data_IF_109983798687
#
_entry.id   IF_109983798687
#
_cell.length_a   1.000
_cell.length_b   1.000
_cell.length_c   1.000
_cell.angle_alpha   90.00
_cell.angle_beta   90.00
_cell.angle_gamma   90.00
#
_symmetry.space_group_name_H-M   'P 1'
#
loop_
_entity.id
_entity.type
_entity.pdbx_description
1 polymer ?
#
# COMPACT_ATOMS: atom_id res chain seq x y z
N UNK A 1 3.54 13.03 14.76
CA UNK A 1 2.85 12.60 13.88
C UNK A 1 2.60 10.84 14.61
N UNK A 2 3.46 9.99 14.90
CA UNK A 2 2.81 8.66 15.11
C UNK A 2 1.53 9.06 16.30
N UNK A 3 1.59 9.97 17.27
CA UNK A 3 -0.27 10.13 17.74
C UNK A 3 -1.14 10.76 17.47
N UNK A 4 -1.05 11.27 16.09
CA UNK A 4 -2.01 11.94 14.73
C UNK A 4 -2.16 10.86 14.44
N UNK A 5 -1.90 9.59 13.99
CA UNK A 5 -2.28 8.76 13.00
C UNK A 5 -2.83 7.72 14.13
N UNK A 6 -2.53 7.63 15.47
CA UNK A 6 -2.84 6.95 16.13
C UNK A 6 -4.40 7.43 16.73
N UNK A 7 -4.45 8.63 16.84
CA UNK A 7 -5.62 8.98 17.36
C UNK A 7 -6.88 8.46 16.20
N UNK A 8 -6.46 8.93 14.89
CA UNK A 8 -6.94 8.65 13.49
C UNK A 8 -7.51 7.37 13.74
N UNK A 9 -6.74 6.33 13.62
CA UNK A 9 -7.05 5.01 13.38
C UNK A 9 -7.99 4.48 14.68
N UNK A 10 -7.64 4.91 16.22
CA UNK A 10 -8.25 4.42 16.77
C UNK A 10 -9.31 5.49 16.82
N UNK A 11 -9.69 6.52 16.40
CA UNK A 11 -10.91 6.83 15.88
C UNK A 11 -12.37 6.10 15.07
N UNK A 12 -11.59 5.35 14.56
CA UNK A 12 -12.71 4.91 13.34
C UNK A 12 -12.89 3.23 14.00
N UNK A 13 -14.23 2.73 13.76
CA UNK A 13 -14.77 1.85 14.27
C UNK A 13 -14.42 0.62 13.58
N UNK A 14 -13.76 0.87 12.35
CA UNK A 14 -13.36 -0.90 11.34
C UNK A 14 -11.99 -1.14 11.51
N UNK A 15 -11.21 -0.14 11.98
CA UNK A 15 -9.77 -0.53 12.04
C UNK A 15 -9.46 -0.51 13.58
N UNK A 16 -8.12 -1.39 13.99
CA UNK A 16 -7.34 -2.06 14.84
C UNK A 16 -6.30 -1.48 15.02
N UNK A 17 -5.91 -0.69 15.82
CA UNK A 17 -4.22 -0.14 16.25
C UNK A 17 -3.68 -1.00 17.10
N UNK A 18 -3.17 -2.36 16.37
CA UNK A 18 -2.03 -3.34 17.05
C UNK A 18 -0.81 -3.12 17.42
N UNK A 19 -0.46 -1.98 17.10
CA UNK A 19 1.39 -1.39 17.44
C UNK A 19 1.39 -0.36 16.55
N UNK A 20 2.24 0.86 17.76
CA UNK A 20 2.99 1.84 17.28
C UNK A 20 4.30 2.45 17.67
N UNK A 21 4.99 2.75 16.85
CA UNK A 21 6.53 2.41 17.40
C UNK A 21 7.40 4.11 16.61
N UNK A 22 8.16 4.24 17.40
CA UNK A 22 8.94 5.50 16.88
C UNK A 22 10.21 5.64 15.96
N UNK A 23 10.28 4.33 16.30
CA UNK A 23 11.83 4.15 15.21
C UNK A 23 11.94 2.80 14.43
N UNK A 24 12.35 2.34 13.32
CA UNK A 24 12.33 1.04 12.55
C UNK A 24 12.67 -0.10 13.07
N UNK A 25 13.58 -0.18 14.44
CA UNK A 25 13.77 -1.22 14.70
C UNK A 25 12.13 -1.73 15.70
N UNK A 26 11.66 -1.30 16.29
CA UNK A 26 11.13 -1.39 17.08
C UNK A 26 9.81 -1.95 16.32
N UNK A 27 9.27 -1.13 15.14
CA UNK A 27 8.41 -1.48 13.87
C UNK A 27 8.32 -2.50 13.15
N UNK A 28 9.98 -3.07 12.81
CA UNK A 28 10.04 -4.14 12.45
C UNK A 28 9.63 -5.57 13.45
N UNK A 29 9.90 -5.58 14.59
CA UNK A 29 9.70 -6.33 16.00
C UNK A 29 8.36 -6.48 15.78
N UNK A 30 7.34 -5.25 16.28
CA UNK A 30 5.82 -4.93 16.01
C UNK A 30 5.16 -6.11 14.82
N UNK A 31 5.66 -5.53 13.06
CA UNK A 31 5.25 -6.52 12.53
C UNK A 31 5.56 -8.32 12.31
N UNK A 32 6.40 -8.63 12.97
CA UNK A 32 6.54 -10.09 13.00
C UNK A 32 5.95 -10.50 14.67
N UNK A 33 5.63 -9.92 15.43
CA UNK A 33 4.87 -10.50 16.60
C UNK A 33 3.40 -10.15 16.08
N UNK A 34 3.03 -8.79 15.46
CA UNK A 34 1.24 -8.53 15.26
C UNK A 34 1.19 -9.03 13.93
N UNK A 35 1.61 -9.55 13.01
CA UNK A 35 1.34 -9.67 11.99
C UNK A 35 0.17 -8.72 11.32
N UNK A 36 0.29 -7.33 11.25
CA UNK A 36 -0.90 -6.27 10.99
C UNK A 36 -1.15 -6.61 9.39
N UNK A 37 -2.24 -6.09 9.02
CA UNK A 37 -2.98 -6.05 7.48
C UNK A 37 -2.75 -5.31 7.20
N UNK A 38 -2.26 -4.02 7.78
CA UNK A 38 -1.36 -2.84 7.02
C UNK A 38 -0.83 -2.36 7.89
N UNK A 39 0.48 -1.51 7.06
CA UNK A 39 1.70 -0.68 7.99
C UNK A 39 1.80 0.94 7.62
N UNK A 40 1.43 2.23 7.96
CA UNK A 40 1.57 3.12 8.07
C UNK A 40 3.00 3.70 8.64
N UNK A 41 4.02 3.51 7.69
CA UNK A 41 5.68 3.42 7.38
C UNK A 41 6.07 5.35 7.14
N UNK A 42 7.06 5.73 7.84
CA UNK A 42 7.54 6.89 7.83
C UNK A 42 8.87 6.53 6.92
N UNK A 43 9.41 6.99 5.91
CA UNK A 43 10.48 6.68 5.46
C UNK A 43 12.10 7.15 6.65
N UNK A 44 11.90 8.55 7.08
CA UNK A 44 12.36 8.79 7.93
C UNK A 44 12.20 8.80 9.33
N UNK A 45 12.90 7.63 10.41
CA UNK A 45 12.88 7.57 11.25
C UNK A 45 14.36 7.51 12.17
N UNK A 46 14.25 7.44 13.45
CA UNK A 46 15.83 7.07 13.87
C UNK A 46 16.27 5.35 13.82
N UNK A 47 17.32 5.14 13.83
CA UNK A 47 18.13 4.12 14.27
C UNK A 47 18.04 3.16 13.19
N UNK A 48 16.54 3.18 12.13
CA UNK A 48 16.45 1.94 11.42
C UNK A 48 15.65 3.03 10.22
N UNK A 49 15.81 3.48 8.98
CA UNK A 49 15.05 4.20 8.26
C UNK A 49 13.99 3.07 7.42
N UNK A 50 12.29 3.49 6.84
CA UNK A 50 11.52 3.08 6.21
C UNK A 50 11.92 1.76 5.81
N UNK A 51 13.08 2.53 4.68
CA UNK A 51 13.24 1.28 3.60
C UNK A 51 14.06 0.14 3.78
N UNK A 52 15.39 0.35 4.60
CA UNK A 52 15.50 -0.50 5.57
C UNK A 52 14.96 -1.57 6.10
N UNK A 53 13.73 -1.15 7.40
CA UNK A 53 12.82 -2.15 7.60
C UNK A 53 11.72 -3.05 6.62
N UNK A 54 11.87 -2.28 5.82
CA UNK A 54 10.90 -3.12 4.38
C UNK A 54 11.63 -4.17 3.68
N UNK A 55 13.15 -3.90 3.38
CA UNK A 55 14.53 -4.99 3.09
C UNK A 55 14.38 -5.97 4.06
N UNK A 56 15.06 -5.60 5.14
CA UNK A 56 14.77 -6.41 6.35
C UNK A 56 13.71 -7.43 6.38
N UNK A 57 12.48 -7.15 6.39
CA UNK A 57 11.29 -7.75 6.08
C UNK A 57 10.97 -8.19 5.18
N UNK A 58 11.12 -8.35 3.43
CA UNK A 58 11.77 -9.19 2.64
C UNK A 58 12.66 -9.64 2.74
N UNK A 59 13.97 -10.04 3.27
CA UNK A 59 14.83 -10.62 3.37
C UNK A 59 14.64 -11.48 4.65
N UNK A 60 13.27 -11.79 5.67
CA UNK A 60 13.39 -12.69 6.45
C UNK A 60 12.79 -13.48 6.32
N UNK A 61 13.03 -14.93 6.57
CA UNK A 61 11.86 -15.91 6.27
C UNK A 61 10.63 -16.08 7.34
N UNK A 62 11.03 -15.85 8.51
CA UNK A 62 10.47 -16.08 9.51
C UNK A 62 9.31 -15.35 9.36
N UNK A 63 9.00 -14.36 8.50
CA UNK A 63 8.19 -13.64 7.90
C UNK A 63 7.13 -13.92 7.39
N UNK A 64 6.00 -14.46 8.07
CA UNK A 64 4.99 -15.53 7.41
C UNK A 64 3.67 -14.72 7.29
N UNK A 65 3.47 -13.24 7.24
CA UNK A 65 2.48 -12.50 6.54
C UNK A 65 2.86 -10.87 6.77
N UNK A 66 3.24 -10.71 5.08
CA UNK A 66 3.54 -9.50 4.79
C UNK A 66 2.34 -8.38 4.72
N UNK A 67 2.72 -7.46 5.37
CA UNK A 67 1.53 -5.75 5.48
C UNK A 67 1.49 -5.31 4.19
N UNK A 68 0.27 -4.89 3.55
CA UNK A 68 0.25 -3.68 3.02
C UNK A 68 1.16 -2.15 3.38
N UNK A 69 2.48 -2.64 2.57
CA UNK A 69 3.06 -1.07 3.48
C UNK A 69 2.59 0.62 2.46
N UNK A 70 1.83 1.35 3.38
CA UNK A 70 1.76 2.46 3.03
C UNK A 70 3.10 3.38 3.96
N UNK A 71 3.18 4.10 2.64
CA UNK A 71 4.57 5.14 2.96
C UNK A 71 3.97 6.68 3.26
N UNK A 72 4.58 7.05 4.31
CA UNK A 72 3.65 8.66 4.72
C UNK A 72 5.33 9.09 5.00
N UNK A 73 5.81 9.96 4.30
CA UNK A 73 6.71 10.84 4.10
C UNK A 73 6.76 12.02 3.73
N UNK A 74 7.92 12.97 3.71
CA UNK A 74 8.31 14.13 3.54
C UNK A 74 9.49 13.85 2.50
N UNK A 75 10.04 13.10 2.13
CA UNK A 75 10.87 12.70 1.22
C UNK A 75 9.78 12.45 -0.22
N UNK A 76 10.15 13.26 -1.51
CA UNK A 76 9.55 13.70 -3.13
C UNK A 76 10.50 13.04 -3.60
N UNK A 77 11.86 12.61 -2.97
CA UNK A 77 12.97 12.19 -4.16
C UNK A 77 12.51 10.82 -4.97
N UNK A 78 12.31 10.75 -6.54
CA UNK A 78 11.60 9.77 -7.19
C UNK A 78 12.05 8.70 -7.06
N UNK A 79 13.69 8.73 -7.16
CA UNK A 79 14.58 7.01 -6.75
C UNK A 79 14.01 6.53 -5.45
N UNK A 80 13.68 7.29 -4.32
CA UNK A 80 13.05 6.74 -2.80
C UNK A 80 11.92 6.34 -3.48
N UNK A 81 11.10 7.19 -3.88
CA UNK A 81 9.66 6.66 -4.40
C UNK A 81 9.51 4.98 -5.08
N UNK A 82 10.57 5.44 -5.93
CA UNK A 82 10.47 3.63 -6.52
C UNK A 82 11.17 2.75 -6.00
N UNK A 83 12.14 2.65 -5.22
CA UNK A 83 12.82 1.71 -4.30
C UNK A 83 11.88 1.33 -3.21
N UNK A 84 10.85 2.21 -2.41
CA UNK A 84 9.72 2.00 -1.80
C UNK A 84 8.71 1.37 -2.49
N UNK A 85 8.55 1.42 -3.87
CA UNK A 85 7.38 0.50 -4.25
C UNK A 85 8.01 -0.80 -5.02
N UNK A 86 9.57 -0.56 -5.17
CA UNK A 86 9.92 -2.27 -5.79
C UNK A 86 10.29 -2.90 -4.50
N UNK A 87 10.21 -2.43 -3.15
CA UNK A 87 10.21 -3.39 -1.55
C UNK A 87 8.62 -3.52 -1.67
N UNK A 88 8.16 -3.40 -2.34
CA UNK A 88 6.46 -4.04 -2.06
C UNK A 88 5.58 -2.52 -0.97
N UNK A 89 6.02 -1.45 -1.18
CA UNK A 89 4.86 -0.07 -1.21
C UNK A 89 3.63 -0.68 -1.67
N UNK A 90 2.41 -0.46 -1.37
CA UNK A 90 1.61 -0.83 -1.83
C UNK A 90 0.89 0.85 -2.56
N UNK A 91 1.18 2.15 -1.61
CA UNK A 91 0.84 3.62 -2.06
C UNK A 91 2.04 4.26 -1.30
N UNK A 92 2.18 5.26 -1.73
CA UNK A 92 2.83 6.27 -1.38
C UNK A 92 2.31 7.93 -0.98
N UNK A 93 1.96 8.24 0.52
CA UNK A 93 1.67 9.58 0.89
C UNK A 93 2.56 10.77 1.03
N UNK A 94 2.78 11.77 0.31
CA UNK A 94 3.65 13.07 0.56
C UNK A 94 2.74 13.64 1.84
N UNK A 95 3.62 14.29 3.05
CA UNK A 95 3.04 15.26 3.46
C UNK A 95 3.12 16.83 3.21
N UNK A 96 2.54 17.44 3.66
CA UNK A 96 1.31 17.52 4.41
C UNK A 96 0.07 16.41 3.71
N UNK A 97 -0.40 15.91 4.38
CA UNK A 97 -2.13 14.90 3.87
C UNK A 97 -3.22 15.03 4.52
N UNK A 98 -3.90 14.56 4.34
CA UNK A 98 -5.36 14.69 4.37
C UNK A 98 -6.00 13.25 5.55
N UNK A 99 -6.58 13.65 6.31
CA UNK A 99 -6.79 12.59 7.57
C UNK A 99 -7.72 11.43 6.95
N UNK A 100 -8.51 11.87 6.11
CA UNK A 100 -9.45 11.23 5.23
C UNK A 100 -9.19 10.27 4.06
N UNK A 101 -8.26 11.04 3.69
CA UNK A 101 -7.05 10.06 2.49
C UNK A 101 -7.07 9.39 3.32
N UNK A 102 -5.81 8.96 4.25
CA UNK A 102 -5.24 8.02 4.95
C UNK A 102 -6.11 7.06 5.24
N UNK A 103 -7.37 7.16 5.99
CA UNK A 103 -8.19 6.19 6.35
C UNK A 103 -8.73 5.72 5.43
N UNK A 104 -9.38 6.40 4.22
CA UNK A 104 -9.61 4.95 2.66
C UNK A 104 -8.40 4.63 2.58
N UNK A 105 -7.02 4.98 2.32
CA UNK A 105 -6.60 3.96 1.80
C UNK A 105 -5.80 3.16 2.87
N UNK A 106 -6.21 3.24 4.20
CA UNK A 106 -6.38 1.61 4.83
C UNK A 106 -7.16 0.74 4.68
N UNK A 107 -8.26 1.41 4.55
CA UNK A 107 -9.50 0.77 4.70
C UNK A 107 -9.67 -0.29 2.74
N UNK A 108 -8.91 0.54 2.16
CA UNK A 108 -8.90 0.26 0.35
C UNK A 108 -7.75 -1.42 0.42
N UNK A 109 -6.49 -0.95 1.10
CA UNK A 109 -5.38 -1.93 1.46
C UNK A 109 -5.63 -3.02 2.59
N UNK A 110 -6.41 -3.26 3.74
CA UNK A 110 -7.33 -4.17 4.48
C UNK A 110 -7.88 -4.77 3.75
N UNK A 111 -8.33 -4.85 2.50
CA UNK A 111 -9.41 -5.69 1.52
C UNK A 111 -8.54 -6.49 0.95
N UNK A 112 -7.40 -6.29 0.27
CA UNK A 112 -6.23 -6.79 -0.72
C UNK A 112 -5.64 -7.50 0.07
N UNK A 113 -5.02 -7.65 1.94
CA UNK A 113 -4.73 -8.72 2.31
C UNK A 113 -5.25 -9.82 2.73
N UNK A 114 -6.89 -9.37 3.11
CA UNK A 114 -7.89 -10.54 3.19
C UNK A 114 -7.91 -11.85 1.99
N UNK A 115 -7.79 -10.88 0.71
CA UNK A 115 -8.40 -11.44 -0.63
C UNK A 115 -7.20 -12.44 -1.40
N UNK A 116 -6.14 -12.40 -0.89
CA UNK A 116 -4.94 -13.20 -0.89
C UNK A 116 -4.71 -14.50 0.19
N UNK A 117 -5.26 -14.46 0.84
CA UNK A 117 -5.31 -15.11 2.35
C UNK A 117 -6.15 -16.29 1.74
N UNK A 118 -7.29 -15.80 0.98
CA UNK A 118 -8.84 -17.14 0.47
C UNK A 118 -7.77 -17.32 -0.73
N UNK A 119 -7.20 -16.69 -1.52
CA UNK A 119 -6.74 -17.62 -3.59
C UNK A 119 -5.99 -18.50 -2.84
N UNK A 120 -5.16 -19.10 -1.93
CA UNK A 120 -3.95 -19.85 -1.79
C UNK A 120 -4.87 -21.22 -1.32
N UNK A 121 -5.90 -20.93 -0.96
CA UNK A 121 -7.00 -22.15 -0.88
C UNK A 121 -8.23 -23.01 -1.31
N UNK A 122 -7.93 -21.97 -2.61
CA UNK A 122 -9.10 -22.93 -3.34
C UNK A 122 -8.83 -22.96 -5.11
N UNK A 123 -8.59 -24.09 -5.48
CA UNK A 123 -8.40 -24.42 -7.10
C UNK A 123 -9.61 -23.90 -7.59
N UNK A 124 -9.38 -22.54 -7.68
CA UNK A 124 -10.45 -21.58 -8.77
C UNK A 124 -9.78 -21.50 -10.74
N UNK A 125 -10.69 -21.89 -10.92
CA UNK A 125 -10.82 -21.64 -12.64
C UNK A 125 -9.72 -20.22 -12.99
N UNK A 126 -8.83 -20.73 -13.81
CA UNK A 126 -7.36 -19.37 -14.04
C UNK A 126 -8.26 -18.20 -14.97
N UNK A 127 -9.47 -18.74 -15.16
CA UNK A 127 -9.93 -17.92 -16.41
C UNK A 127 -10.64 -16.55 -15.57
N UNK A 128 -11.49 -17.04 -14.63
CA UNK A 128 -12.02 -16.17 -13.38
C UNK A 128 -11.18 -15.29 -12.31
N UNK A 129 -10.01 -15.46 -12.48
CA UNK A 129 -9.03 -15.25 -11.50
C UNK A 129 -8.48 -13.64 -12.51
N UNK A 130 -8.07 -14.09 -13.58
CA UNK A 130 -8.04 -12.80 -14.82
C UNK A 130 -8.85 -11.76 -14.94
N UNK A 131 -10.10 -12.05 -15.21
CA UNK A 131 -11.41 -11.44 -15.18
C UNK A 131 -11.53 -10.70 -13.97
N UNK A 132 -11.16 -11.23 -12.57
CA UNK A 132 -11.10 -10.58 -11.20
C UNK A 132 -9.58 -9.46 -11.21
N UNK A 133 -8.91 -10.05 -11.86
CA UNK A 133 -7.72 -9.16 -11.78
C UNK A 133 -7.93 -7.90 -12.50
N UNK A 134 -8.08 -8.69 -13.68
CA UNK A 134 -8.45 -7.15 -14.99
C UNK A 134 -9.32 -5.71 -14.43
N UNK A 135 -10.53 -6.06 -13.56
CA UNK A 135 -11.40 -5.43 -13.15
C UNK A 135 -10.90 -4.63 -11.61
N UNK A 136 -10.88 -5.32 -11.00
CA UNK A 136 -9.79 -4.93 -10.01
C UNK A 136 -8.46 -3.63 -10.53
N UNK A 137 -7.64 -4.05 -11.41
CA UNK A 137 -6.55 -2.58 -12.03
C UNK A 137 -7.34 -1.63 -12.52
N UNK A 138 -8.48 -1.88 -13.50
CA UNK A 138 -9.19 -0.64 -13.91
C UNK A 138 -9.85 -0.14 -13.07
N UNK A 139 -10.38 -0.40 -11.69
CA UNK A 139 -10.87 0.59 -10.82
C UNK A 139 -9.45 1.37 -10.15
N UNK A 140 -8.42 0.72 -9.94
CA UNK A 140 -7.46 1.06 -9.19
C UNK A 140 -6.59 2.02 -10.19
N UNK A 141 -6.35 1.95 -12.02
CA UNK A 141 -6.05 2.85 -12.30
C UNK A 141 -6.90 4.34 -12.23
N UNK A 142 -7.93 3.91 -12.44
CA UNK A 142 -9.06 5.40 -12.54
C UNK A 142 -9.23 6.13 -11.03
N UNK A 143 -8.75 5.54 -10.16
CA UNK A 143 -8.72 6.78 -8.76
C UNK A 143 -7.21 6.55 -8.62
N UNK A 144 -6.32 6.33 -9.09
CA UNK A 144 -4.88 6.90 -9.39
C UNK A 144 -5.15 8.26 -10.23
N UNK A 145 -5.40 8.04 -11.25
CA UNK A 145 -6.63 9.28 -12.50
C UNK A 145 -6.93 9.89 -11.87
N UNK A 146 -7.89 9.96 -11.21
CA UNK A 146 -8.74 10.81 -10.32
C UNK A 146 -7.47 11.69 -9.58
N UNK A 147 -7.11 11.09 -8.42
CA UNK A 147 -6.30 11.20 -7.64
C UNK A 147 -4.95 12.59 -7.54
N UNK A 148 -4.46 12.34 -8.73
CA UNK A 148 -3.77 13.38 -9.57
C UNK A 148 -4.16 14.47 -10.13
N UNK A 149 -5.94 14.53 -9.97
CA UNK A 149 -6.73 15.44 -10.68
C UNK A 149 -6.83 15.57 -11.68
N UNK A 150 -7.07 14.54 -12.83
CA UNK A 150 -7.24 14.48 -14.07
C UNK A 150 -9.09 14.46 -13.88
N UNK A 151 -9.91 15.09 -14.73
CA UNK A 151 -10.95 15.59 -14.32
C UNK A 151 -11.38 13.76 -15.82
N UNK A 152 -12.41 13.33 -15.60
CA UNK A 152 -12.95 12.15 -16.09
C UNK A 152 -13.56 12.75 -17.91
N UNK A 153 -14.49 13.58 -17.76
CA UNK A 153 -14.67 14.46 -18.86
C UNK A 153 -13.66 15.03 -19.64
N UNK A 154 -12.09 14.94 -19.85
CA UNK A 154 -10.93 15.17 -20.59
C UNK A 154 -11.08 14.12 -21.33
N UNK A 155 -10.88 14.62 -22.85
CA UNK A 155 -10.74 13.68 -23.75
C UNK A 155 -9.34 12.54 -23.74
N UNK A 156 -7.80 13.12 -23.29
CA UNK A 156 -7.03 12.41 -22.72
C UNK A 156 -7.48 11.63 -21.52
N UNK A 157 -8.39 11.85 -20.68
CA UNK A 157 -8.42 10.78 -19.63
C UNK A 157 -8.48 9.25 -20.45
N UNK A 158 -9.47 9.00 -20.99
CA UNK A 158 -9.64 7.49 -21.45
C UNK A 158 -8.46 7.46 -22.33
N UNK A 159 -7.36 8.06 -23.49
CA UNK A 159 -5.89 7.54 -23.95
C UNK A 159 -4.98 7.30 -22.38
N UNK A 160 -4.70 7.99 -21.57
CA UNK A 160 -3.99 7.85 -20.26
C UNK A 160 -4.43 6.62 -19.44
N UNK A 161 -5.45 6.09 -19.34
CA UNK A 161 -5.53 4.97 -18.65
C UNK A 161 -5.51 4.18 -19.40
N UNK A 162 -5.88 3.82 -21.32
CA UNK A 162 -5.81 2.46 -21.51
C UNK A 162 -4.11 2.74 -21.88
N UNK A 163 -3.46 3.56 -22.00
CA UNK A 163 -1.81 3.37 -21.98
C UNK A 163 -1.34 2.87 -20.93
N UNK A 164 -1.94 3.35 -19.64
CA UNK A 164 -1.85 2.44 -18.19
C UNK A 164 -1.71 0.97 -18.01
N UNK A 165 -3.27 0.96 -19.13
CA UNK A 165 -3.53 -0.27 -18.83
C UNK A 165 -2.86 -1.80 -19.36
N UNK A 166 -1.97 -0.78 -20.96
CA UNK A 166 -1.47 -1.58 -21.78
C UNK A 166 -0.22 -1.96 -21.13
N UNK A 167 0.02 -1.26 -20.80
CA UNK A 167 1.60 -1.18 -19.81
C UNK A 167 1.55 -1.65 -19.02
N UNK A 168 0.85 -1.95 -17.88
CA UNK A 168 0.73 -3.39 -17.22
C UNK A 168 0.49 -4.60 -17.89
N UNK A 169 -0.52 -4.88 -18.39
CA UNK A 169 -0.31 -5.82 -19.63
C UNK A 169 0.74 -6.32 -20.13
N UNK A 170 1.76 -5.66 -20.61
CA UNK A 170 2.71 -5.97 -21.24
C UNK A 170 3.79 -6.38 -20.48
N UNK A 171 3.96 -5.60 -19.13
CA UNK A 171 4.55 -6.74 -18.18
C UNK A 171 5.08 -8.07 -17.53
N UNK A 172 4.37 -8.50 -18.11
CA UNK A 172 3.44 -9.58 -17.49
C UNK A 172 3.73 -10.95 -18.49
N UNK A 173 4.19 -10.38 -19.35
CA UNK A 173 4.34 -11.28 -20.81
C UNK A 173 6.35 -11.31 -20.60
#
# INVERSE_FOLDING_TARGET
>A
MVDLLSTLVKGDKELELVGQAADGQEIYKIIKEKEPDVVLLDIIMPKMDGITVMEKLNEDPSVRKRPAFIIISAVGQERIIEDAFRLGACYYIMKPFDNDMVLNRIKQFRKFGKGIRRENRGTGNLGERAKYRKKNLQIDVTDIIHEIGVPAHIKGYQYLRDAIMMSVEDMEM
#
